data_IF_271106155370
#
_entry.id   IF_271106155370
#
_cell.length_a   1.000
_cell.length_b   1.000
_cell.length_c   1.000
_cell.angle_alpha   90.00
_cell.angle_beta   90.00
_cell.angle_gamma   90.00
#
_symmetry.space_group_name_H-M   'P 1'
#
loop_
_entity.id
_entity.type
_entity.pdbx_description
1 polymer ?
#
# COMPACT_ATOMS: atom_id res chain seq x y z
N UNK A 1 33.76 0.77 -22.18
CA UNK A 1 33.15 0.62 -23.69
C UNK A 1 33.04 -0.81 -24.82
N UNK A 2 32.56 -1.69 -23.94
CA UNK A 2 32.71 -3.12 -24.64
C UNK A 2 31.25 -3.53 -24.35
N UNK A 3 30.04 -3.02 -23.96
CA UNK A 3 28.67 -2.94 -23.81
C UNK A 3 27.44 -2.70 -24.88
N UNK A 4 28.37 -2.14 -26.56
CA UNK A 4 27.61 -1.16 -26.84
C UNK A 4 27.63 -2.17 -28.38
N UNK A 5 28.54 -2.94 -28.63
CA UNK A 5 29.10 -3.52 -29.82
C UNK A 5 28.09 -4.49 -29.98
N UNK A 6 27.54 -5.77 -29.31
CA UNK A 6 26.89 -6.77 -29.39
C UNK A 6 24.57 -6.21 -29.68
N UNK A 7 24.28 -5.19 -29.19
CA UNK A 7 23.14 -5.46 -29.63
C UNK A 7 22.50 -5.16 -31.06
N UNK A 8 22.32 -6.84 -31.14
CA UNK A 8 21.93 -7.54 -32.75
C UNK A 8 20.62 -7.15 -32.86
N UNK A 9 19.97 -5.76 -33.28
CA UNK A 9 18.53 -5.47 -33.51
C UNK A 9 17.93 -6.90 -34.56
N UNK A 10 18.45 -7.32 -35.29
CA UNK A 10 18.02 -8.59 -36.44
C UNK A 10 17.24 -9.45 -35.48
N UNK A 11 18.13 -9.84 -34.25
CA UNK A 11 17.49 -10.85 -33.35
C UNK A 11 16.24 -10.26 -32.53
N UNK A 12 16.72 -9.29 -32.06
CA UNK A 12 16.30 -8.38 -31.25
C UNK A 12 14.51 -7.86 -31.58
N UNK A 13 14.32 -7.84 -32.45
CA UNK A 13 13.62 -7.28 -33.59
C UNK A 13 12.53 -8.98 -34.16
N UNK A 14 13.33 -9.71 -34.63
CA UNK A 14 12.64 -11.36 -34.84
C UNK A 14 11.45 -11.67 -33.79
N UNK A 15 9.99 -11.36 -34.18
CA UNK A 15 9.42 -12.27 -33.54
C UNK A 15 9.60 -13.57 -33.60
N UNK A 16 10.32 -13.93 -32.12
CA UNK A 16 10.56 -15.22 -31.73
C UNK A 16 8.70 -15.68 -31.43
N UNK A 17 8.18 -16.94 -31.90
CA UNK A 17 6.84 -17.37 -31.01
C UNK A 17 6.78 -17.41 -29.40
N UNK A 18 8.22 -17.64 -28.72
CA UNK A 18 8.38 -17.91 -27.57
C UNK A 18 8.80 -16.27 -27.02
N UNK A 19 8.77 -15.14 -27.57
CA UNK A 19 8.02 -13.71 -27.61
C UNK A 19 7.63 -12.95 -27.70
N UNK A 20 6.44 -13.70 -27.57
CA UNK A 20 5.14 -12.61 -28.03
C UNK A 20 5.46 -11.62 -27.08
N UNK A 21 5.12 -10.08 -27.30
CA UNK A 21 4.63 -8.90 -26.49
C UNK A 21 3.53 -9.11 -25.82
N UNK A 22 2.72 -10.29 -25.33
CA UNK A 22 2.16 -10.51 -24.38
C UNK A 22 2.77 -10.49 -22.66
N UNK A 23 3.63 -10.71 -22.40
CA UNK A 23 4.86 -10.24 -21.42
C UNK A 23 4.58 -8.33 -20.39
N UNK A 24 3.03 -8.50 -21.04
CA UNK A 24 2.55 -7.39 -20.03
C UNK A 24 2.35 -8.00 -18.50
N UNK A 25 2.63 -9.06 -18.06
CA UNK A 25 2.66 -10.27 -17.17
C UNK A 25 1.97 -9.19 -15.75
N UNK A 26 1.61 -7.75 -16.10
CA UNK A 26 1.38 -6.70 -14.97
C UNK A 26 0.02 -6.61 -14.72
N UNK A 27 -1.06 -7.32 -15.29
CA UNK A 27 -2.69 -7.23 -15.72
C UNK A 27 -3.14 -8.42 -15.47
N UNK A 28 -2.64 -9.89 -15.55
CA UNK A 28 -2.91 -11.02 -16.39
C UNK A 28 -3.74 -11.50 -15.32
N UNK A 29 -4.13 -11.16 -13.96
CA UNK A 29 -4.47 -11.48 -12.91
C UNK A 29 -5.04 -10.35 -12.10
N UNK A 30 -6.62 -10.96 -11.78
CA UNK A 30 -7.57 -10.03 -10.75
C UNK A 30 -6.31 -9.70 -9.33
N UNK A 31 -5.47 -11.00 -9.11
CA UNK A 31 -4.84 -10.91 -7.98
C UNK A 31 -3.37 -9.65 -8.47
N UNK A 32 -3.10 -9.91 -9.21
CA UNK A 32 -1.89 -8.51 -9.24
C UNK A 32 -2.69 -7.20 -8.93
N UNK A 33 -4.12 -6.96 -9.62
CA UNK A 33 -4.19 -5.38 -9.52
C UNK A 33 -5.06 -5.72 -7.72
N UNK A 34 -5.28 -6.40 -7.03
CA UNK A 34 -5.42 -6.09 -6.18
C UNK A 34 -4.18 -6.43 -5.14
N UNK A 35 -2.99 -6.64 -5.15
CA UNK A 35 -1.74 -6.55 -4.47
C UNK A 35 -1.56 -5.09 -4.61
N UNK A 36 -0.94 -4.54 -6.30
CA UNK A 36 -0.80 -3.22 -6.24
C UNK A 36 -2.29 -2.40 -5.58
N UNK A 37 -2.99 -2.46 -5.25
CA UNK A 37 -4.25 -1.27 -4.41
C UNK A 37 -3.85 -1.91 -2.98
N UNK A 38 -3.43 -2.67 -2.56
CA UNK A 38 -3.22 -3.25 -1.27
C UNK A 38 -2.23 -2.77 -0.53
N UNK A 39 -0.80 -2.47 -1.61
CA UNK A 39 0.25 -2.04 -1.14
C UNK A 39 0.14 -0.73 -0.95
N UNK A 40 -0.43 0.00 -1.38
CA UNK A 40 -0.72 1.74 -1.72
C UNK A 40 -1.64 1.93 -0.99
N UNK A 41 -2.93 1.16 -0.39
CA UNK A 41 -3.61 1.57 1.07
C UNK A 41 -2.80 1.20 2.14
N UNK A 42 -2.00 0.85 1.95
CA UNK A 42 -1.30 0.19 3.85
C UNK A 42 -0.47 1.45 3.86
N UNK A 43 0.48 1.42 2.54
CA UNK A 43 1.39 2.96 2.85
C UNK A 43 0.28 4.76 3.42
N UNK A 44 -0.74 4.46 2.40
CA UNK A 44 -1.68 5.36 2.85
C UNK A 44 -2.19 5.87 4.00
N UNK A 45 -2.27 4.72 4.44
CA UNK A 45 -3.00 4.46 5.32
C UNK A 45 -2.26 4.63 6.74
N UNK A 46 -1.22 4.59 6.94
CA UNK A 46 -0.07 4.59 7.73
C UNK A 46 -0.03 6.01 7.78
N UNK A 47 0.11 7.04 6.71
CA UNK A 47 0.17 8.49 6.56
C UNK A 47 -1.14 9.13 6.94
N UNK A 48 -2.03 8.65 6.95
CA UNK A 48 -3.50 9.37 7.40
C UNK A 48 -3.55 8.85 8.77
N UNK A 49 -3.10 7.73 9.44
CA UNK A 49 -3.34 7.84 10.93
C UNK A 49 -1.92 8.73 11.67
N UNK A 50 -0.77 8.84 10.71
CA UNK A 50 0.07 10.18 11.83
C UNK A 50 -0.48 11.16 11.65
N UNK A 51 -0.78 11.78 10.15
CA UNK A 51 -1.49 13.03 10.37
C UNK A 51 -3.12 13.30 11.29
N UNK A 52 -3.85 12.26 11.57
CA UNK A 52 -5.18 12.40 12.12
C UNK A 52 -4.88 12.33 13.70
N UNK A 53 -3.16 11.36 14.08
CA UNK A 53 -3.12 11.43 15.68
C UNK A 53 -2.35 13.58 15.56
N UNK A 54 -1.41 13.46 15.14
CA UNK A 54 -0.79 15.37 14.99
C UNK A 54 -2.55 16.30 15.33
N UNK A 55 -3.61 16.10 14.09
CA UNK A 55 -4.51 16.63 14.64
C UNK A 55 -5.53 16.86 15.76
N UNK A 56 -5.38 15.47 16.02
CA UNK A 56 -6.05 15.35 17.20
C UNK A 56 -5.33 15.41 18.28
N UNK A 57 -4.00 15.43 18.21
CA UNK A 57 -3.29 15.63 19.45
C UNK A 57 -3.12 16.94 19.72
N UNK A 58 -2.83 17.96 18.85
CA UNK A 58 -2.86 19.33 18.78
C UNK A 58 -4.45 20.12 19.23
N UNK A 59 -5.56 19.25 19.31
CA UNK A 59 -6.82 20.12 19.43
C UNK A 59 -7.18 19.48 20.78
N UNK A 60 -6.80 18.70 21.66
CA UNK A 60 -6.63 18.23 22.55
C UNK A 60 -5.81 19.54 23.34
N UNK A 61 -4.77 19.44 22.96
CA UNK A 61 -3.56 20.48 23.87
C UNK A 61 -4.64 21.56 23.94
N UNK A 62 -4.95 22.23 22.90
CA UNK A 62 -5.92 23.81 22.05
C UNK A 62 -6.78 23.44 23.66
N UNK A 63 -7.97 22.19 23.30
CA UNK A 63 -9.09 22.49 24.24
C UNK A 63 -8.95 22.06 25.41
N UNK A 64 -7.62 21.81 26.18
CA UNK A 64 -7.04 21.83 27.36
C UNK A 64 -6.02 23.15 27.70
N UNK A 65 -5.84 24.07 27.02
CA UNK A 65 -5.23 25.64 27.43
C UNK A 65 -6.55 26.45 27.09
N UNK A 66 -7.38 26.19 26.62
CA UNK A 66 -8.37 27.63 26.50
C UNK A 66 -9.52 27.03 27.51
N UNK A 67 -9.73 26.44 27.88
CA UNK A 67 -10.58 25.42 29.14
C UNK A 67 -11.78 25.27 28.10
N UNK A 68 -11.98 24.69 27.28
CA UNK A 68 -12.67 23.73 26.32
C UNK A 68 -12.75 22.70 25.80
N UNK A 69 -13.87 22.02 26.58
CA UNK A 69 -13.67 20.62 27.18
C UNK A 69 -14.55 20.01 26.03
N UNK A 70 -15.18 20.73 24.63
CA UNK A 70 -15.55 19.78 23.96
C UNK A 70 -14.53 19.96 22.72
N UNK A 71 -13.37 20.88 22.41
CA UNK A 71 -11.98 20.34 21.35
C UNK A 71 -11.77 19.43 22.26
N UNK A 72 -11.00 19.43 23.48
CA UNK A 72 -10.43 18.63 24.06
C UNK A 72 -11.27 17.21 23.62
N UNK A 73 -12.58 16.75 23.78
CA UNK A 73 -13.48 15.78 23.78
C UNK A 73 -13.49 15.09 21.84
N UNK A 74 -13.52 16.01 21.10
CA UNK A 74 -12.96 15.85 19.63
C UNK A 74 -12.14 15.42 19.20
N UNK A 75 -11.05 16.04 20.34
CA UNK A 75 -9.51 15.17 19.59
C UNK A 75 -9.48 14.03 19.84
N UNK A 76 -9.73 13.70 21.36
CA UNK A 76 -9.60 12.30 22.00
C UNK A 76 -10.63 11.13 21.10
N UNK A 77 -11.74 11.90 20.23
CA UNK A 77 -12.25 11.01 19.69
C UNK A 77 -11.67 10.60 18.31
N UNK A 78 -11.12 11.78 17.70
CA UNK A 78 -10.20 11.88 16.04
C UNK A 78 -9.28 10.62 16.80
N UNK A 79 -8.68 10.83 17.89
CA UNK A 79 -7.78 9.38 18.03
C UNK A 79 -7.77 8.52 18.55
N UNK A 80 -9.52 7.92 18.85
CA UNK A 80 -9.44 6.65 19.08
C UNK A 80 -10.13 6.08 17.81
N UNK A 81 -10.82 7.42 16.78
CA UNK A 81 -11.42 6.38 15.51
C UNK A 81 -10.08 6.09 14.78
N UNK A 82 -9.32 7.57 14.30
CA UNK A 82 -7.88 6.77 13.47
C UNK A 82 -7.32 5.45 14.14
N UNK A 83 -7.23 5.15 15.55
CA UNK A 83 -6.74 4.04 15.87
C UNK A 83 -7.32 2.74 15.48
N UNK A 84 -8.83 2.79 16.06
CA UNK A 84 -9.59 1.91 15.46
C UNK A 84 -9.64 1.70 14.13
N UNK A 85 -9.52 2.75 13.03
CA UNK A 85 -9.54 2.70 11.47
C UNK A 85 -8.34 2.09 11.07
N UNK A 86 -7.14 2.28 11.78
CA UNK A 86 -5.75 1.49 11.33
C UNK A 86 -5.55 -0.24 12.10
N UNK A 87 -6.59 0.01 13.39
CA UNK A 87 -6.38 -1.60 13.79
C UNK A 87 -7.20 -2.54 12.95
N UNK A 88 -8.12 -2.30 11.70
CA UNK A 88 -8.91 -3.15 11.43
C UNK A 88 -7.67 -2.84 10.33
N UNK A 89 -7.44 -2.43 9.84
CA UNK A 89 -6.40 -2.37 8.21
C UNK A 89 -4.80 -3.26 8.73
N UNK A 90 -4.96 -3.08 10.11
CA UNK A 90 -3.93 -3.68 10.73
C UNK A 90 -4.09 -5.38 10.85
N UNK A 91 -5.46 -5.53 11.28
CA UNK A 91 -6.16 -6.77 11.07
C UNK A 91 -6.09 -7.55 9.91
N UNK A 92 -6.24 -6.88 9.18
CA UNK A 92 -6.58 -7.73 8.05
C UNK A 92 -5.09 -7.51 6.73
N UNK A 93 -4.60 -7.40 7.25
CA UNK A 93 -3.24 -8.07 6.85
C UNK A 93 -2.84 -9.28 7.40
N UNK A 94 -2.85 -9.37 8.60
CA UNK A 94 -3.15 -11.18 8.72
C UNK A 94 -3.73 -11.59 8.41
N UNK A 95 -5.16 -12.01 7.76
CA UNK A 95 -5.77 -12.56 6.81
C UNK A 95 -5.42 -12.59 5.51
N UNK A 96 -4.82 -11.44 4.99
CA UNK A 96 -4.18 -11.58 3.26
C UNK A 96 -2.74 -12.32 3.73
N UNK A 97 -1.83 -12.20 4.41
CA UNK A 97 -0.99 -13.08 4.58
C UNK A 97 -1.30 -14.62 4.77
N UNK A 98 -2.71 -14.73 5.77
CA UNK A 98 -3.23 -16.48 5.41
C UNK A 98 -3.34 -16.71 4.19
N UNK A 99 -4.39 -15.69 3.60
CA UNK A 99 -4.58 -16.27 2.07
C UNK A 99 -3.64 -16.64 1.39
N UNK A 100 -2.14 -15.36 1.39
CA UNK A 100 -1.20 -15.77 0.66
C UNK A 100 -0.22 -16.66 0.74
N UNK A 101 -0.02 -17.85 2.30
CA UNK A 101 0.34 -18.75 2.75
C UNK A 101 -0.16 -19.52 2.27
N UNK A 102 -1.58 -19.68 2.14
CA UNK A 102 -2.14 -21.06 1.50
C UNK A 102 -2.45 -21.02 -0.14
N UNK A 103 -2.23 -20.13 -0.45
CA UNK A 103 -2.70 -20.29 -1.84
C UNK A 103 -1.16 -19.90 -2.58
N UNK A 104 0.11 -19.90 -2.06
CA UNK A 104 1.15 -19.35 -2.44
C UNK A 104 1.61 -18.48 -3.42
N UNK A 105 0.28 -17.46 -3.52
CA UNK A 105 0.50 -16.28 -4.10
C UNK A 105 1.44 -14.97 -3.11
N UNK A 106 2.00 -14.87 -3.79
CA UNK A 106 2.87 -13.22 -2.91
C UNK A 106 1.90 -11.99 -3.03
N UNK A 107 1.29 -12.02 -2.69
CA UNK A 107 -0.05 -10.26 -3.05
C UNK A 107 0.76 -9.34 -2.67
N UNK A 108 1.06 -9.25 -1.34
CA UNK A 108 1.87 -8.40 -0.54
C UNK A 108 3.01 -7.83 -1.43
N UNK A 109 4.14 -8.39 -1.64
CA UNK A 109 5.59 -8.09 -2.08
C UNK A 109 5.91 -9.25 -3.36
N UNK A 110 5.07 -9.14 -4.79
CA UNK A 110 5.09 -9.24 -5.61
C UNK A 110 6.76 -9.72 -6.30
N UNK A 111 7.44 -10.73 -6.56
CA UNK A 111 8.78 -10.49 -7.31
C UNK A 111 8.50 -10.21 -8.46
N UNK A 112 8.79 -8.84 -8.98
CA UNK A 112 8.93 -8.74 -9.71
C UNK A 112 10.49 -8.62 -10.68
#
# INVERSE_FOLDING_TARGET
MKKLLSVNIGEQWLISPDKTIAEAEQFDSPGALISIILKNVYTLAGILLLVLLIFGGISIIIGAGENDPKRAAQGKKTIITALTGFLVIFTSYWIIQLISYITGVQILNPLI
#
